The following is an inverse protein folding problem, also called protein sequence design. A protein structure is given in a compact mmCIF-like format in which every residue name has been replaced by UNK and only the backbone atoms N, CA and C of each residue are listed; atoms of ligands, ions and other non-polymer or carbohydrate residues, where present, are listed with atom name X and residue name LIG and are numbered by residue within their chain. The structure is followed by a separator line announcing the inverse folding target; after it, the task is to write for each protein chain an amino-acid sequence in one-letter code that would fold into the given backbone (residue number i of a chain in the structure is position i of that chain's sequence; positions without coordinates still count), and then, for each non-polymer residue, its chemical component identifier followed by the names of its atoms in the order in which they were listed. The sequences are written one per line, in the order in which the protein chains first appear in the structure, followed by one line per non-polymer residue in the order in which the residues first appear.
data_IF_951568917278
#
_entry.id   IF_951568917278
#
_cell.length_a   1.000
_cell.length_b   1.000
_cell.length_c   1.000
_cell.angle_alpha   90.00
_cell.angle_beta   90.00
_cell.angle_gamma   90.00
#
_symmetry.space_group_name_H-M   'P 1'
#
loop_
_entity.id
_entity.type
_entity.pdbx_description
1 polymer ?
#
# COMPACT_ATOMS: atom_id res chain seq x y z
N UNK A 1 -22.94 2.60 7.45
CA UNK A 1 -22.46 1.66 8.25
C UNK A 1 -20.79 2.58 8.55
N UNK A 2 -20.77 2.93 9.41
CA UNK A 2 -19.08 3.09 10.16
C UNK A 2 -18.18 2.29 9.10
N UNK A 3 -17.60 2.61 8.25
CA UNK A 3 -16.11 2.19 7.69
C UNK A 3 -15.36 2.81 8.81
N UNK A 4 -14.94 1.65 9.64
CA UNK A 4 -13.70 1.81 10.30
C UNK A 4 -12.53 1.20 9.52
N UNK A 5 -11.89 1.55 9.64
CA UNK A 5 -10.24 1.94 8.69
C UNK A 5 -9.33 1.63 8.97
N UNK A 6 -8.58 0.65 8.93
CA UNK A 6 -7.45 0.58 10.01
C UNK A 6 -6.08 1.34 9.23
N UNK A 7 -5.61 2.13 9.99
CA UNK A 7 -4.80 2.76 8.66
C UNK A 7 -3.65 2.83 9.75
N UNK A 8 -2.16 2.58 8.53
CA UNK A 8 -1.18 2.07 9.15
C UNK A 8 0.16 3.00 8.19
N UNK A 9 0.47 3.70 8.64
CA UNK A 9 1.62 5.43 7.97
C UNK A 9 2.69 4.55 7.59
N UNK A 10 3.39 4.42 6.35
CA UNK A 10 4.91 4.54 6.16
C UNK A 10 5.48 5.84 5.94
N UNK A 11 6.42 6.03 6.15
CA UNK A 11 7.28 7.20 5.94
C UNK A 11 8.70 6.60 5.88
N UNK A 12 9.64 7.66 5.37
CA UNK A 12 11.35 7.71 5.52
C UNK A 12 12.41 6.35 4.55
N UNK A 13 12.76 5.47 4.57
CA UNK A 13 13.51 4.69 3.97
C UNK A 13 12.68 3.21 3.75
N UNK A 14 12.14 3.28 2.33
CA UNK A 14 11.30 2.11 2.09
C UNK A 14 11.55 1.33 0.95
N UNK A 15 13.10 0.76 1.19
CA UNK A 15 13.71 0.26 0.84
C UNK A 15 14.24 -1.28 0.49
N UNK A 16 14.65 -2.08 -0.27
CA UNK A 16 15.59 -3.22 -0.41
C UNK A 16 16.20 -3.68 1.35
N UNK A 17 16.60 -2.39 1.89
CA UNK A 17 17.58 -2.26 2.94
C UNK A 17 16.18 -2.57 4.26
N UNK A 18 15.01 -1.95 3.91
CA UNK A 18 14.14 -1.77 5.40
C UNK A 18 13.21 -2.61 4.61
N UNK A 19 12.92 -3.60 3.55
CA UNK A 19 12.30 -4.16 3.36
C UNK A 19 11.21 -5.49 4.37
N UNK A 20 12.39 -6.14 5.06
CA UNK A 20 11.54 -7.17 6.09
C UNK A 20 10.56 -6.38 7.31
N UNK A 21 11.66 -5.26 8.08
CA UNK A 21 10.61 -3.91 8.87
C UNK A 21 9.61 -3.48 8.13
N UNK A 22 9.31 -3.22 6.86
CA UNK A 22 8.12 -2.59 5.90
C UNK A 22 7.27 -3.62 6.18
N UNK A 23 7.40 -4.55 5.42
CA UNK A 23 6.75 -6.37 5.29
C UNK A 23 5.97 -6.71 7.12
N UNK A 24 7.01 -6.63 7.92
CA UNK A 24 6.65 -6.99 9.00
C UNK A 24 5.72 -6.59 10.02
N UNK A 25 5.86 -4.78 9.75
CA UNK A 25 4.64 -3.97 9.81
C UNK A 25 3.48 -4.25 9.41
N UNK A 26 3.26 -4.79 7.80
CA UNK A 26 2.32 -4.67 7.08
C UNK A 26 1.53 -5.31 7.57
N UNK A 27 2.36 -7.08 7.63
CA UNK A 27 1.63 -8.02 7.88
C UNK A 27 0.75 -7.83 9.30
N UNK A 28 1.56 -7.19 10.08
CA UNK A 28 0.96 -7.13 11.52
C UNK A 28 -0.43 -6.00 11.36
N UNK A 29 -0.52 -4.87 10.90
CA UNK A 29 -1.63 -3.94 10.81
C UNK A 29 -2.47 -5.41 9.34
N UNK A 30 -2.00 -5.48 8.73
CA UNK A 30 -3.14 -6.63 8.00
C UNK A 30 -3.80 -7.98 8.84
N UNK A 31 -3.31 -8.56 10.02
CA UNK A 31 -3.63 -9.73 10.74
C UNK A 31 -4.73 -8.66 11.96
N UNK A 32 -4.23 -7.61 12.29
CA UNK A 32 -4.92 -6.78 13.13
C UNK A 32 -6.47 -6.91 12.18
N UNK A 33 -6.25 -5.96 10.80
CA UNK A 33 -7.59 -5.50 10.27
C UNK A 33 -8.70 -6.67 9.82
N UNK A 34 -7.77 -7.96 9.86
CA UNK A 34 -8.64 -8.86 9.29
C UNK A 34 -9.09 -9.95 10.56
N UNK A 35 -8.66 -9.35 11.43
CA UNK A 35 -9.28 -10.27 13.08
C UNK A 35 -10.36 -9.45 13.16
N UNK A 36 -10.36 -7.67 13.30
CA UNK A 36 -11.25 -6.86 13.49
C UNK A 36 -12.27 -7.00 12.41
N UNK A 37 -12.06 -7.14 11.30
CA UNK A 37 -13.33 -7.26 9.91
C UNK A 37 -13.43 -6.10 9.62
N UNK A 38 -11.92 -5.10 9.53
CA UNK A 38 -12.01 -4.08 8.84
C UNK A 38 -11.59 -3.87 7.64
N UNK A 39 -11.42 -2.84 6.93
CA UNK A 39 -10.44 -2.54 5.99
C UNK A 39 -9.00 -1.93 6.38
N UNK A 40 -7.99 -1.80 5.68
CA UNK A 40 -7.04 -1.74 5.71
C UNK A 40 -6.35 -0.31 4.78
N UNK A 41 -5.96 1.02 5.68
CA UNK A 41 -5.59 1.45 4.39
C UNK A 41 -4.16 1.77 5.14
N UNK A 42 -3.03 1.86 3.48
CA UNK A 42 -0.98 1.96 3.50
C UNK A 42 -1.11 3.72 2.93
N UNK A 43 -1.22 4.65 4.02
CA UNK A 43 -0.43 5.58 3.73
C UNK A 43 0.85 5.91 3.62
N UNK A 44 1.46 6.23 2.54
CA UNK A 44 2.65 6.09 2.17
C UNK A 44 2.95 7.79 2.06
N UNK A 45 3.77 8.29 2.73
CA UNK A 45 4.17 9.74 2.87
C UNK A 45 4.86 10.26 1.72
N UNK A 46 4.92 11.54 0.79
CA UNK A 46 5.20 11.79 -0.30
C UNK A 46 7.18 11.76 -0.29
N UNK A 47 7.54 11.78 0.97
CA UNK A 47 9.01 12.16 0.95
C UNK A 47 9.44 11.25 1.39
N UNK A 48 9.16 9.80 1.37
CA UNK A 48 10.05 8.96 1.47
C UNK A 48 11.01 8.50 0.36
N UNK A 49 11.91 7.67 0.81
CA UNK A 49 12.28 6.92 -0.16
C UNK A 49 12.31 5.70 -0.41
N UNK A 50 12.09 5.80 -1.23
CA UNK A 50 11.49 4.19 -2.46
C UNK A 50 12.09 3.93 -3.83
N UNK A 51 12.26 2.45 -3.26
CA UNK A 51 12.76 1.67 -4.25
C UNK A 51 11.66 0.83 -5.22
N UNK A 52 11.99 -0.29 -5.81
CA UNK A 52 10.93 -1.36 -6.40
C UNK A 52 10.42 -2.42 -5.34
N UNK A 53 11.42 -2.58 -4.04
CA UNK A 53 10.82 -3.29 -3.64
C UNK A 53 9.56 -2.93 -2.56
N UNK A 54 9.30 -1.67 -2.72
CA UNK A 54 7.75 -1.30 -1.89
C UNK A 54 6.70 -1.98 -2.88
N UNK A 55 6.95 -1.19 -4.01
CA UNK A 55 5.64 -1.88 -5.09
C UNK A 55 5.39 -2.82 -5.06
N UNK A 56 6.52 -4.33 -5.03
CA UNK A 56 5.99 -5.68 -5.40
C UNK A 56 6.05 -5.88 -4.11
N UNK A 57 6.31 -5.54 -2.53
CA UNK A 57 5.25 -5.86 -1.39
C UNK A 57 3.81 -5.50 -1.14
N UNK A 58 3.38 -4.11 -2.08
CA UNK A 58 2.33 -3.49 -1.74
C UNK A 58 1.37 -4.51 -2.67
N UNK A 59 2.14 -5.03 -4.18
CA UNK A 59 0.96 -5.63 -4.91
C UNK A 59 0.96 -7.23 -4.24
N UNK A 60 2.34 -7.53 -3.84
CA UNK A 60 1.95 -8.64 -3.22
C UNK A 60 1.01 -8.77 -1.89
N UNK A 61 0.73 -8.27 -1.27
CA UNK A 61 -0.35 -7.43 0.01
C UNK A 61 -1.78 -7.73 -1.04
N UNK A 62 -1.81 -6.60 -1.81
CA UNK A 62 -3.07 -6.74 -2.41
C UNK A 62 -3.53 -7.91 -3.09
N UNK A 63 -2.63 -9.01 -3.58
CA UNK A 63 -3.11 -10.02 -4.16
C UNK A 63 -3.73 -10.89 -3.22
N UNK A 64 -3.03 -11.08 -2.00
CA UNK A 64 -3.36 -11.84 -0.42
C UNK A 64 -4.76 -11.32 -0.28
N UNK A 65 -4.86 -9.86 0.00
CA UNK A 65 -6.01 -8.91 0.46
C UNK A 65 -7.57 -9.68 -0.21
N UNK A 66 -7.34 -9.78 -1.65
CA UNK A 66 -8.09 -9.73 -2.32
C UNK A 66 -8.56 -11.60 -2.19
N UNK A 67 -7.28 -12.10 -1.84
CA UNK A 67 -7.42 -13.92 -2.24
C UNK A 67 -7.84 -14.35 -0.58
N UNK A 68 -8.22 -13.51 0.49
CA UNK A 68 -8.92 -13.85 1.98
C UNK A 68 -10.17 -12.65 2.02
N UNK A 69 -10.42 -11.80 1.48
CA UNK A 69 -11.59 -11.51 1.33
C UNK A 69 -11.46 -9.80 1.97
N UNK A 70 -10.11 -9.56 2.37
CA UNK A 70 -10.13 -8.14 3.06
C UNK A 70 -9.46 -7.05 2.23
N UNK A 71 -10.61 -5.92 2.83
CA UNK A 71 -10.35 -4.45 1.87
C UNK A 71 -8.78 -3.93 1.87
N UNK A 72 -8.27 -3.92 1.27
CA UNK A 72 -6.96 -2.87 1.33
C UNK A 72 -7.07 -1.65 -0.17
N UNK A 73 -6.73 -0.89 0.98
CA UNK A 73 -6.23 0.34 0.43
C UNK A 73 -4.97 1.13 0.23
N UNK A 74 -4.43 1.40 -0.39
CA UNK A 74 -3.16 2.57 -0.54
C UNK A 74 -3.32 3.81 -0.72
N UNK A 75 -2.94 4.97 -0.68
CA UNK A 75 -3.29 5.94 -0.49
C UNK A 75 -1.91 6.64 -0.18
N UNK A 76 -1.45 7.11 -1.60
CA UNK A 76 0.01 8.18 -1.55
C UNK A 76 -0.40 9.30 -2.90
N UNK A 77 0.32 10.11 -3.05
CA UNK A 77 0.43 11.47 -4.01
C UNK A 77 0.76 10.95 -4.89
N UNK A 78 0.18 10.84 -6.40
CA UNK A 78 0.59 11.48 -7.57
C UNK A 78 1.70 12.14 -7.86
N UNK A 79 2.00 12.68 -6.84
CA UNK A 79 3.96 13.89 -7.01
C UNK A 79 4.64 12.85 -6.31
N UNK A 80 4.43 11.83 -5.67
CA UNK A 80 5.19 11.34 -4.60
C UNK A 80 6.11 10.29 -5.46
N UNK A 81 7.54 9.81 -4.26
CA UNK A 81 8.16 9.41 -4.63
C UNK A 81 7.88 7.34 -5.10
N UNK A 82 6.80 6.94 -4.62
CA UNK A 82 6.10 5.73 -4.73
C UNK A 82 5.43 5.70 -6.38
N UNK A 83 5.02 6.87 -6.80
CA UNK A 83 4.63 7.31 -7.91
C UNK A 83 5.34 7.11 -9.39
N UNK A 84 6.58 8.29 -8.75
CA UNK A 84 7.88 8.19 -9.43
C UNK A 84 8.70 6.92 -10.05
N UNK A 85 8.37 5.80 -8.77
CA UNK A 85 8.80 4.79 -8.68
C UNK A 85 8.20 3.97 -9.83
N UNK A 86 6.96 3.53 -9.12
CA UNK A 86 5.95 2.78 -10.44
C UNK A 86 5.96 3.14 -11.58
N UNK A 87 6.58 4.39 -11.87
CA UNK A 87 6.38 4.91 -13.22
C UNK A 87 7.73 4.37 -14.03
N UNK A 88 9.07 4.59 -13.33
CA UNK A 88 10.10 4.50 -14.18
C UNK A 88 10.07 2.92 -14.12
N UNK A 89 9.30 2.11 -13.54
CA UNK A 89 9.68 0.50 -13.27
C UNK A 89 8.70 0.21 -14.45
N UNK A 90 7.71 0.94 -15.04
CA UNK A 90 6.81 0.47 -16.21
C UNK A 90 5.57 0.12 -15.74
N UNK A 91 5.22 0.37 -14.43
CA UNK A 91 4.42 -0.58 -13.53
C UNK A 91 3.32 0.19 -13.36
N UNK A 92 1.97 0.27 -14.47
CA UNK A 92 0.64 0.51 -14.52
C UNK A 92 0.39 1.44 -13.08
N UNK A 93 -0.32 2.42 -13.37
CA UNK A 93 -0.46 3.61 -11.85
C UNK A 93 -1.84 4.24 -12.30
N UNK A 94 -2.46 4.42 -11.41
CA UNK A 94 -3.82 5.40 -11.55
C UNK A 94 -4.49 5.74 -10.01
N UNK A 95 -4.14 7.57 -9.65
CA UNK A 95 -4.63 7.81 -8.38
C UNK A 95 -6.01 7.93 -9.25
N UNK A 96 -6.76 7.22 -8.06
CA UNK A 96 -8.59 7.43 -8.25
C UNK A 96 -8.85 9.01 -7.24
N UNK A 97 -10.65 8.82 -6.86
CA UNK A 97 -10.70 9.55 -5.38
C UNK A 97 -9.99 9.60 -4.49
N UNK A 98 -9.97 10.79 -3.99
CA UNK A 98 -9.23 10.81 -1.96
C UNK A 98 -7.63 10.25 -2.40
N UNK A 99 -6.75 10.23 -3.55
CA UNK A 99 -5.37 9.97 -3.51
C UNK A 99 -5.42 8.50 -3.36
N UNK A 100 -6.66 7.99 -3.87
CA UNK A 100 -6.58 6.18 -3.89
C UNK A 100 -5.39 5.11 -5.00
N UNK A 101 -4.32 5.33 -4.51
CA UNK A 101 -3.50 4.38 -5.51
C UNK A 101 -4.10 3.04 -6.09
N UNK A 102 -4.32 2.92 -7.21
CA UNK A 102 -4.63 1.69 -8.13
C UNK A 102 -2.80 1.34 -8.72
N UNK A 103 -2.38 -0.22 -8.42
CA UNK A 103 -1.61 -0.16 -9.11
C UNK A 103 -1.83 -1.25 -9.90
N UNK A 104 -1.74 -1.76 -11.08
CA UNK A 104 -1.59 -2.56 -12.05
C UNK A 104 -3.54 -3.17 -12.34
N UNK A 105 -4.23 -2.29 -12.08
CA UNK A 105 -5.73 -2.37 -12.06
C UNK A 105 -6.20 -3.42 -12.00
N UNK A 106 -6.73 -3.45 -10.50
CA UNK A 106 -8.18 -3.81 -10.78
C UNK A 106 -8.54 -2.92 -9.41
N UNK A 107 -10.03 -2.35 -9.40
CA UNK A 107 -10.49 -1.72 -8.93
C UNK A 107 -11.79 -2.28 -7.90
N UNK A 108 -11.59 -3.58 -7.96
CA UNK A 108 -13.08 -4.26 -7.25
C UNK A 108 -12.76 -4.10 -5.82
#
# INVERSE_FOLDING_TARGET
MSDELKTVHFKGALTIKTATETHDRLLAAYRQAKAAGTALQIEIADDCDCDLTLPQLLLSAQKTAVREGVELHIRASDKGALFATLQRAGISAATGSADRLIINGDPR
#
